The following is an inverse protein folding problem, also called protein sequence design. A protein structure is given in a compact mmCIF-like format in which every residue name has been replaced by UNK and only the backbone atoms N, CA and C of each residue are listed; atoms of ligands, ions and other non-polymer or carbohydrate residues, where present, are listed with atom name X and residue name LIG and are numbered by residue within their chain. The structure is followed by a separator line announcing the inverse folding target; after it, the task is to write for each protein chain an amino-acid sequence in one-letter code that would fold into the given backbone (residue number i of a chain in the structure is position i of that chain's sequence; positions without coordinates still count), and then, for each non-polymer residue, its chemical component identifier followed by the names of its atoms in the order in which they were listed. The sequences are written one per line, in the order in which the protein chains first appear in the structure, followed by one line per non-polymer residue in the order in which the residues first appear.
data_IF_728748507942
#
_entry.id   IF_728748507942
#
_cell.length_a   1.000
_cell.length_b   1.000
_cell.length_c   1.000
_cell.angle_alpha   90.00
_cell.angle_beta   90.00
_cell.angle_gamma   90.00
#
_symmetry.space_group_name_H-M   'P 1'
#
loop_
_entity.id
_entity.type
_entity.pdbx_description
1 polymer ?
#
# COMPACT_ATOMS: atom_id res chain seq x y z
N UNK A 1 -9.96 -11.85 14.60
CA UNK A 1 -9.18 -10.99 14.03
C UNK A 1 -9.67 -10.60 12.02
N UNK A 2 -9.64 -9.06 12.08
CA UNK A 2 -9.97 -8.73 10.88
C UNK A 2 -8.16 -9.38 10.14
N UNK A 3 -8.88 -9.88 8.77
CA UNK A 3 -7.63 -9.95 8.01
C UNK A 3 -7.71 -8.91 6.62
N UNK A 4 -6.98 -7.99 6.01
CA UNK A 4 -7.49 -7.49 4.82
C UNK A 4 -6.35 -8.15 3.44
N UNK A 5 -6.98 -7.87 2.91
CA UNK A 5 -6.40 -7.89 0.97
C UNK A 5 -5.14 -6.69 0.89
N UNK A 6 -4.58 -6.82 0.18
CA UNK A 6 -3.56 -6.26 0.42
C UNK A 6 -2.83 -6.37 -1.29
N UNK A 7 -3.27 -4.97 -1.74
CA UNK A 7 -3.16 -4.77 -3.15
C UNK A 7 -1.88 -3.23 -3.65
N UNK A 8 -1.34 -4.09 -4.35
CA UNK A 8 -0.41 -3.10 -5.14
C UNK A 8 -0.50 -1.82 -6.54
N UNK A 9 -0.30 -0.66 -6.34
CA UNK A 9 -0.65 -0.16 -7.48
C UNK A 9 0.42 -0.56 -8.66
N UNK A 10 -0.20 0.32 -9.63
CA UNK A 10 0.27 0.21 -10.97
C UNK A 10 1.61 0.90 -10.84
N UNK A 11 1.70 2.06 -10.05
CA UNK A 11 2.63 2.86 -10.26
C UNK A 11 3.60 1.91 -8.65
N UNK A 12 2.88 1.82 -7.98
CA UNK A 12 3.89 1.06 -6.76
C UNK A 12 4.94 -0.48 -7.60
N UNK A 13 3.76 -1.06 -7.99
CA UNK A 13 4.55 -2.30 -8.52
C UNK A 13 5.51 -2.05 -9.39
N UNK A 14 5.41 -0.94 -10.30
CA UNK A 14 6.54 -0.29 -11.18
C UNK A 14 7.91 0.50 -10.73
N UNK A 15 7.24 0.79 -9.96
CA UNK A 15 8.38 1.66 -8.39
C UNK A 15 9.38 0.30 -8.15
N UNK A 16 9.10 -0.68 -7.27
CA UNK A 16 8.79 -1.41 -6.59
C UNK A 16 10.06 -2.44 -7.38
N UNK A 17 9.99 -3.05 -8.62
CA UNK A 17 10.74 -3.66 -9.36
C UNK A 17 12.09 -3.03 -9.51
N UNK A 18 12.27 -1.71 -9.71
CA UNK A 18 13.53 -0.85 -9.92
C UNK A 18 14.30 -1.35 -8.78
N UNK A 19 13.91 -1.35 -8.02
CA UNK A 19 15.25 -1.38 -6.47
C UNK A 19 15.48 -3.11 -6.71
N UNK A 20 16.56 -3.36 -5.89
CA UNK A 20 17.37 -4.66 -5.64
C UNK A 20 15.96 -5.85 -4.87
N UNK A 21 16.43 -7.05 -5.01
CA UNK A 21 15.84 -8.28 -4.53
C UNK A 21 15.23 -7.96 -2.87
N UNK A 22 17.00 -7.31 -2.26
CA UNK A 22 16.49 -7.18 -0.84
C UNK A 22 15.52 -6.52 -0.39
N UNK A 23 15.34 -5.50 -1.47
CA UNK A 23 14.26 -4.21 -0.58
C UNK A 23 12.96 -4.92 -0.86
N UNK A 24 12.89 -5.62 -2.23
CA UNK A 24 11.85 -6.36 -2.76
C UNK A 24 11.28 -7.39 -1.54
N UNK A 25 12.02 -8.08 -1.30
CA UNK A 25 11.71 -8.84 0.37
C UNK A 25 11.25 -8.56 1.05
N UNK A 26 11.81 -7.22 1.52
CA UNK A 26 11.19 -6.22 2.47
C UNK A 26 9.82 -6.08 2.34
N UNK A 27 9.71 -5.64 1.03
CA UNK A 27 8.36 -5.08 1.10
C UNK A 27 7.43 -6.09 0.98
N UNK A 28 7.69 -7.03 0.55
CA UNK A 28 7.08 -8.81 0.82
C UNK A 28 6.43 -8.80 2.06
N UNK A 29 7.50 -9.06 2.90
CA UNK A 29 7.39 -9.23 4.32
C UNK A 29 6.49 -7.94 5.11
N UNK A 30 6.83 -6.72 4.72
CA UNK A 30 5.76 -5.19 5.28
C UNK A 30 3.97 -6.09 4.98
N UNK A 31 4.01 -6.31 3.82
CA UNK A 31 2.97 -6.57 2.97
C UNK A 31 2.12 -7.98 3.57
N UNK A 32 3.17 -9.16 4.24
CA UNK A 32 2.59 -9.70 4.99
C UNK A 32 2.15 -9.26 6.38
N UNK A 33 2.67 -8.66 6.87
CA UNK A 33 2.21 -8.18 8.48
C UNK A 33 0.53 -7.22 8.31
N UNK A 34 0.58 -6.48 7.26
CA UNK A 34 -0.14 -5.81 7.05
C UNK A 34 -1.22 -6.97 6.97
N UNK A 35 -1.39 -7.85 6.64
CA UNK A 35 -2.69 -9.19 6.33
C UNK A 35 -3.40 -8.99 7.75
N UNK A 36 -2.73 -8.88 8.89
CA UNK A 36 -2.70 -8.96 10.16
C UNK A 36 -3.10 -8.02 10.96
N UNK A 37 -2.38 -6.89 10.50
CA UNK A 37 -1.96 -5.91 11.85
C UNK A 37 -1.90 -4.36 10.53
N UNK A 38 -3.15 -4.28 10.46
CA UNK A 38 -2.88 -2.82 9.29
C UNK A 38 -2.57 -1.58 9.85
N UNK A 39 -2.24 -1.64 10.89
CA UNK A 39 -1.79 -0.15 11.86
C UNK A 39 0.19 -0.62 12.35
N UNK A 40 0.50 -1.48 11.46
CA UNK A 40 1.82 -1.90 11.49
C UNK A 40 2.61 -0.53 11.74
N UNK A 41 2.31 -0.09 10.68
CA UNK A 41 3.02 1.42 10.26
C UNK A 41 3.04 2.29 11.45
N UNK A 42 3.35 3.77 11.02
CA UNK A 42 3.19 5.21 11.51
C UNK A 42 1.94 5.67 10.70
N UNK A 43 0.58 6.39 11.92
CA UNK A 43 -0.10 7.19 10.59
C UNK A 43 0.37 8.36 10.52
N UNK A 44 0.17 9.12 9.25
CA UNK A 44 0.71 10.62 8.57
C UNK A 44 -0.58 10.96 8.92
N UNK A 45 -1.18 11.45 9.90
CA UNK A 45 -2.32 12.35 10.00
C UNK A 45 -3.85 11.62 10.32
N UNK A 46 -3.71 10.45 9.78
CA UNK A 46 -5.27 10.07 10.04
C UNK A 46 -5.14 8.32 10.04
N UNK A 47 -5.46 7.52 10.67
CA UNK A 47 -5.28 6.20 10.93
C UNK A 47 -5.29 5.46 9.43
N UNK A 48 -5.90 5.84 8.44
CA UNK A 48 -6.26 5.46 7.11
C UNK A 48 -5.02 5.40 6.11
N UNK A 49 -4.24 6.34 6.70
CA UNK A 49 -3.17 6.86 5.68
C UNK A 49 -1.83 6.60 6.38
N UNK A 50 -0.69 5.40 6.25
CA UNK A 50 0.19 5.20 6.88
C UNK A 50 1.49 4.98 6.19
N UNK A 51 2.51 5.05 7.33
CA UNK A 51 4.19 4.88 6.48
C UNK A 51 4.45 3.71 7.22
N UNK A 52 5.85 2.91 6.60
CA UNK A 52 6.23 1.83 7.25
C UNK A 52 7.73 2.31 7.30
N UNK A 53 8.06 2.16 7.58
CA UNK A 53 10.12 2.75 7.82
C UNK A 53 11.26 1.24 8.05
N UNK A 54 11.66 1.15 6.78
CA UNK A 54 12.64 0.18 7.15
C UNK A 54 14.37 1.37 6.60
N UNK A 55 15.46 1.17 7.25
CA UNK A 55 16.37 1.69 6.88
C UNK A 55 16.16 3.28 6.34
N UNK A 56 16.52 3.31 4.99
CA UNK A 56 16.51 4.84 4.70
C UNK A 56 14.94 5.29 3.61
N UNK A 57 14.36 4.07 3.55
CA UNK A 57 13.47 3.99 2.97
C UNK A 57 12.17 3.81 3.85
N UNK A 58 10.83 4.65 3.36
CA UNK A 58 9.64 4.73 3.60
C UNK A 58 8.27 4.20 2.55
N UNK A 59 7.47 3.03 3.01
CA UNK A 59 6.64 2.42 2.28
C UNK A 59 5.56 2.80 2.60
N UNK A 60 4.56 3.45 1.92
CA UNK A 60 3.08 4.05 1.76
C UNK A 60 2.17 3.33 1.52
N UNK A 61 0.59 3.53 2.49
CA UNK A 61 -0.31 2.45 2.12
C UNK A 61 -1.42 3.10 2.61
N UNK A 62 -2.49 2.68 1.83
CA UNK A 62 -3.95 2.99 2.10
C UNK A 62 -4.56 1.87 2.68
N UNK A 63 -5.19 2.59 3.82
CA UNK A 63 -6.59 1.32 4.47
C UNK A 63 -7.75 1.54 4.30
N UNK A 64 -8.46 1.05 3.48
CA UNK A 64 -10.01 1.17 3.00
C UNK A 64 -10.92 0.07 3.89
N UNK A 65 -11.31 0.50 5.32
CA UNK A 65 -11.96 -0.32 5.97
C UNK A 65 -13.13 -0.87 5.67
N UNK A 66 -13.90 0.01 5.32
CA UNK A 66 -14.77 -0.67 4.46
C UNK A 66 -14.57 -1.69 3.07
N UNK A 67 -13.73 -2.09 2.83
CA UNK A 67 -13.51 -2.48 1.46
C UNK A 67 -12.67 -4.21 2.41
N UNK A 68 -12.14 -3.85 3.03
CA UNK A 68 -11.78 -4.57 4.30
C UNK A 68 -10.42 -4.39 3.24
N UNK A 69 -9.57 -3.63 2.73
CA UNK A 69 -8.41 -3.46 1.85
C UNK A 69 -7.25 -2.91 2.03
N UNK A 70 -6.01 -2.90 1.84
CA UNK A 70 -5.10 -2.09 1.98
C UNK A 70 -4.21 -1.87 0.70
N UNK A 71 -3.72 -0.72 0.37
CA UNK A 71 -3.67 -0.34 -1.22
C UNK A 71 -2.23 -0.11 -0.70
N UNK A 72 -0.73 -0.47 -1.36
CA UNK A 72 0.46 -0.47 -1.83
C UNK A 72 0.75 0.71 -2.36
N UNK A 73 0.97 2.24 -2.15
CA UNK A 73 0.59 3.75 -2.94
C UNK A 73 1.94 4.00 -3.44
N UNK A 74 3.28 3.90 -2.79
CA UNK A 74 4.33 4.57 -2.79
C UNK A 74 5.47 4.06 -2.40
N UNK A 75 6.45 4.21 -2.88
CA UNK A 75 8.14 3.87 -1.70
C UNK A 75 8.81 5.35 -2.36
N UNK A 76 9.53 5.77 -0.88
CA UNK A 76 10.62 7.25 -1.31
C UNK A 76 11.81 6.63 -0.04
N UNK A 77 12.91 7.40 -0.53
CA UNK A 77 13.52 7.43 0.89
C UNK A 77 13.42 8.36 1.40
N UNK A 78 14.69 8.64 2.23
CA UNK A 78 13.78 9.73 3.39
C UNK A 78 13.49 11.19 3.12
N UNK A 79 14.52 11.46 2.16
CA UNK A 79 15.08 12.29 1.69
C UNK A 79 13.50 13.19 0.89
N UNK A 80 13.03 12.29 0.39
CA UNK A 80 11.68 12.31 -0.46
C UNK A 80 9.91 12.45 0.10
N UNK A 81 9.83 12.19 1.60
CA UNK A 81 9.34 11.74 2.58
C UNK A 81 7.94 12.87 2.24
N UNK A 82 8.31 14.14 2.41
CA UNK A 82 7.04 14.98 2.19
C UNK A 82 6.62 15.55 1.24
N UNK A 83 7.59 14.97 0.15
CA UNK A 83 6.88 15.25 -1.47
C UNK A 83 6.44 14.29 -2.24
N UNK A 84 6.44 12.85 -1.19
CA UNK A 84 5.52 11.64 -1.34
C UNK A 84 4.62 12.10 -0.73
N UNK A 85 4.21 12.16 0.34
CA UNK A 85 2.94 12.17 1.25
C UNK A 85 2.22 13.40 0.58
N UNK A 86 2.93 14.65 0.16
CA UNK A 86 2.12 15.33 -0.58
C UNK A 86 1.32 14.73 -1.88
N UNK A 87 1.90 14.29 -2.51
CA UNK A 87 1.68 13.64 -4.05
C UNK A 87 0.60 12.93 -3.72
N UNK A 88 0.77 11.47 -2.89
CA UNK A 88 -0.55 10.94 -2.41
C UNK A 88 -1.40 11.35 -2.17
N UNK A 89 -1.75 12.73 -1.38
CA UNK A 89 -2.93 13.39 -0.76
C UNK A 89 -3.22 13.91 -2.27
N UNK A 90 -2.82 14.06 -3.35
CA UNK A 90 -3.32 14.99 -4.20
C UNK A 90 -4.32 13.55 -5.02
N UNK A 91 -3.57 12.28 -4.53
CA UNK A 91 -4.17 11.31 -5.56
C UNK A 91 -5.39 10.76 -5.03
N UNK A 92 -5.40 10.67 -3.87
CA UNK A 92 -6.50 10.02 -2.77
C UNK A 92 -8.29 9.31 -3.56
N UNK A 93 -8.63 9.89 -4.15
CA UNK A 93 -9.88 9.95 -4.77
C UNK A 93 -9.52 9.00 -5.79
N UNK A 94 -8.47 9.26 -7.04
CA UNK A 94 -7.77 8.29 -7.94
C UNK A 94 -7.53 7.08 -7.37
N UNK A 95 -6.42 6.88 -6.18
CA UNK A 95 -6.28 5.28 -5.81
C UNK A 95 -8.03 4.51 -4.91
N UNK A 96 -8.74 5.69 -4.54
CA UNK A 96 -9.84 5.23 -4.15
C UNK A 96 -10.70 4.39 -5.18
N UNK A 97 -10.85 4.95 -6.19
CA UNK A 97 -11.43 4.56 -7.58
C UNK A 97 -10.54 3.16 -8.08
N UNK A 98 -9.41 2.97 -8.61
CA UNK A 98 -8.56 2.03 -8.72
C UNK A 98 -8.65 0.81 -7.49
N UNK A 99 -8.51 1.18 -6.25
CA UNK A 99 -8.75 -0.65 -5.19
C UNK A 99 -10.02 -1.04 -5.50
N UNK A 100 -10.92 0.11 -6.13
CA UNK A 100 -12.11 -0.90 -5.90
C UNK A 100 -12.94 -1.64 -7.51
N UNK A 101 -11.86 -1.25 -8.36
CA UNK A 101 -12.37 -1.78 -9.52
C UNK A 101 -10.97 -2.90 -9.43
N UNK A 102 -9.80 -2.95 -8.70
CA UNK A 102 -9.13 -4.08 -8.57
C UNK A 102 -10.13 -4.81 -8.16
N UNK A 103 -10.94 -4.71 -6.75
CA UNK A 103 -11.63 -5.47 -5.95
C UNK A 103 -12.69 -6.62 -6.23
N UNK A 104 -13.39 -5.93 -7.48
CA UNK A 104 -14.41 -5.94 -8.35
C UNK A 104 -13.76 -7.15 -9.36
N UNK A 105 -13.03 -6.79 -10.23
CA UNK A 105 -11.60 -8.14 -10.53
C UNK A 105 -11.53 -9.26 -10.01
N UNK A 106 -11.12 -8.57 -8.60
CA UNK A 106 -10.55 -10.05 -7.58
C UNK A 106 -11.82 -10.77 -7.63
N UNK A 107 -13.35 -10.66 -7.23
CA UNK A 107 -14.21 -11.22 -6.96
C UNK A 107 -14.77 -11.89 -8.12
N UNK A 108 -14.69 -11.17 -9.47
CA UNK A 108 -14.60 -12.09 -10.82
C UNK A 108 -14.03 -13.07 -11.19
N UNK A 109 -12.79 -13.46 -10.37
CA UNK A 109 -12.06 -14.13 -10.70
C UNK A 109 -11.94 -15.92 -9.82
N UNK A 110 -12.62 -15.21 -8.11
CA UNK A 110 -12.66 -15.83 -7.43
C UNK A 110 -14.17 -16.71 -7.69
N UNK A 111 -15.20 -15.99 -8.49
CA UNK A 111 -16.71 -16.15 -8.87
C UNK A 111 -16.50 -17.49 -10.30
N UNK A 112 -15.24 -17.65 -11.15
CA UNK A 112 -14.93 -18.09 -12.15
C UNK A 112 -13.93 -19.34 -11.56
N UNK A 113 -13.50 -19.31 -10.40
CA UNK A 113 -12.76 -20.46 -10.35
C UNK A 113 -13.48 -21.73 -8.91
#
# INVERSE_FOLDING_TARGET
MKEYKVFRSISFQEEIAKYDKNIQDRVDKIEDKLIYNSEYGNPLGTKWFRESRFENYRIYYLIYEDLGAIYMVAISGKKDQQKTINTIRLFLEFFREEIEKLIREDNLQDEES
#
